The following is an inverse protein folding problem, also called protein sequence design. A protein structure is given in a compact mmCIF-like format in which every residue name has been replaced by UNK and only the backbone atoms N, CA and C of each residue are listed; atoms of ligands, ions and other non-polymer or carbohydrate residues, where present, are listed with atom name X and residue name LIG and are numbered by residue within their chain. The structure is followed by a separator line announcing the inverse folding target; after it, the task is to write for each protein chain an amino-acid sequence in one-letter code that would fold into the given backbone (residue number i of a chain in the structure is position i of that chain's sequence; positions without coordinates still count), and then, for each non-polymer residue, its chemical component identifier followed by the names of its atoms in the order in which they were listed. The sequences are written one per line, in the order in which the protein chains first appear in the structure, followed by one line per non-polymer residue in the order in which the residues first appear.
data_IF_255255883976
#
_entry.id   IF_255255883976
#
_cell.length_a   1.000
_cell.length_b   1.000
_cell.length_c   1.000
_cell.angle_alpha   90.00
_cell.angle_beta   90.00
_cell.angle_gamma   90.00
#
_symmetry.space_group_name_H-M   'P 1'
#
loop_
_entity.id
_entity.type
_entity.pdbx_description
1 polymer ?
#
# COMPACT_ATOMS: atom_id res chain seq x y z
N UNK A 1 -14.60 3.05 27.95
CA UNK A 1 -14.08 2.16 27.07
C UNK A 1 -14.45 1.96 25.97
N UNK A 2 -15.93 1.80 25.84
CA UNK A 2 -16.23 1.53 24.62
C UNK A 2 -15.67 2.81 23.49
N UNK A 3 -15.60 4.02 23.62
CA UNK A 3 -15.27 4.98 22.47
C UNK A 3 -13.72 4.59 21.83
N UNK A 4 -12.88 3.98 22.82
CA UNK A 4 -11.65 3.78 23.12
C UNK A 4 -11.23 2.67 22.48
N UNK A 5 -11.95 2.04 22.71
CA UNK A 5 -11.72 0.24 21.92
C UNK A 5 -12.53 0.39 20.39
N UNK A 6 -13.42 1.28 20.35
CA UNK A 6 -13.84 1.71 18.71
C UNK A 6 -13.29 2.16 18.17
N UNK A 7 -12.04 3.33 18.48
CA UNK A 7 -10.84 4.22 17.75
C UNK A 7 -9.88 3.34 17.82
N UNK A 8 -9.52 1.99 18.01
CA UNK A 8 -8.64 1.21 17.82
C UNK A 8 -9.26 0.18 16.71
N UNK A 9 -10.56 0.28 16.73
CA UNK A 9 -10.94 -1.08 15.57
C UNK A 9 -11.33 -0.31 14.05
N UNK A 10 -11.23 1.23 14.22
CA UNK A 10 -11.54 2.26 13.48
C UNK A 10 -9.85 2.49 12.95
N UNK A 11 -9.14 1.99 13.58
CA UNK A 11 -7.70 2.66 12.85
C UNK A 11 -7.68 0.81 12.34
N UNK A 12 -7.39 -0.31 12.65
CA UNK A 12 -7.46 -1.75 12.25
C UNK A 12 -8.59 -1.38 11.13
N UNK A 13 -9.87 -1.12 10.71
CA UNK A 13 -10.63 -1.33 9.61
C UNK A 13 -10.13 0.00 8.19
N UNK A 14 -9.36 1.07 8.79
CA UNK A 14 -8.50 1.59 7.68
C UNK A 14 -7.27 1.00 7.36
N UNK A 15 -6.45 0.63 7.93
CA UNK A 15 -5.50 -0.20 7.72
C UNK A 15 -6.21 -1.64 6.45
N UNK A 16 -6.88 -2.09 6.74
CA UNK A 16 -7.51 -2.90 5.84
C UNK A 16 -7.80 -2.59 4.51
N UNK A 17 -8.60 -1.34 4.72
CA UNK A 17 -9.03 -0.71 3.27
C UNK A 17 -7.64 -0.14 2.78
N UNK A 18 -6.99 0.08 3.23
CA UNK A 18 -5.19 0.97 2.70
C UNK A 18 -4.87 -0.66 2.31
N UNK A 19 -4.88 -1.96 2.45
CA UNK A 19 -4.32 -2.95 1.37
C UNK A 19 -5.43 -3.28 0.62
N UNK A 20 -6.87 -3.06 0.89
CA UNK A 20 -7.32 -3.15 -0.48
C UNK A 20 -6.91 -2.25 -1.47
N UNK A 21 -7.15 -1.18 -0.99
CA UNK A 21 -6.22 -0.01 -2.02
C UNK A 21 -4.89 -0.50 -2.68
N UNK A 22 -4.01 -1.03 -1.82
CA UNK A 22 -2.85 -1.17 -2.53
C UNK A 22 -2.69 -2.42 -3.40
N UNK A 23 -3.74 -3.29 -3.15
CA UNK A 23 -4.23 -4.58 -3.76
C UNK A 23 -4.45 -4.61 -5.23
N UNK A 24 -5.26 -2.87 -5.48
CA UNK A 24 -5.97 -3.23 -6.88
C UNK A 24 -5.39 -2.13 -7.35
N UNK A 25 -4.28 -1.03 -6.56
CA UNK A 25 -3.42 -0.56 -7.75
C UNK A 25 -2.11 -1.60 -8.53
N UNK A 26 -2.32 -2.65 -7.80
CA UNK A 26 -1.00 -3.45 -7.52
C UNK A 26 -1.08 -4.16 -8.90
N UNK A 27 -2.77 -4.29 -8.60
CA UNK A 27 -3.40 -5.33 -10.08
C UNK A 27 -3.56 -4.38 -11.33
N UNK A 28 -3.79 -3.10 -11.62
CA UNK A 28 -3.94 -2.14 -11.85
C UNK A 28 -2.62 -2.05 -12.74
N UNK A 29 -1.26 -1.86 -11.86
CA UNK A 29 -0.17 -1.68 -12.79
C UNK A 29 0.44 -2.64 -13.48
N UNK A 30 -0.16 -3.94 -12.67
CA UNK A 30 0.34 -5.16 -13.50
C UNK A 30 -0.02 -5.16 -14.66
N UNK A 31 -1.61 -4.95 -14.84
CA UNK A 31 -2.21 -4.66 -16.28
C UNK A 31 -1.59 -4.03 -17.28
N UNK A 32 -1.23 -2.55 -16.71
CA UNK A 32 -0.87 -1.41 -17.79
C UNK A 32 0.29 -1.65 -18.10
N UNK A 33 1.23 -2.75 -17.10
CA UNK A 33 2.87 -3.52 -18.03
C UNK A 33 2.48 -3.88 -18.93
N UNK A 34 1.64 -5.39 -18.48
CA UNK A 34 1.59 -6.49 -19.31
C UNK A 34 1.20 -5.88 -21.14
N UNK A 35 0.08 -4.61 -20.82
CA UNK A 35 -0.51 -4.38 -22.35
C UNK A 35 0.87 -3.14 -22.68
N UNK A 36 2.11 -2.43 -22.56
CA UNK A 36 3.20 -2.11 -22.78
C UNK A 36 3.95 -3.49 -23.60
N UNK A 37 4.37 -4.53 -22.37
CA UNK A 37 4.78 -6.11 -22.75
C UNK A 37 4.36 -6.16 -24.30
N UNK A 38 3.46 -6.37 -24.57
CA UNK A 38 2.63 -6.66 -25.54
C UNK A 38 2.87 -6.28 -26.95
N UNK A 39 2.59 -4.59 -26.90
CA UNK A 39 3.13 -3.63 -27.99
C UNK A 39 4.58 -3.49 -28.47
N UNK A 40 5.44 -3.97 -27.17
CA UNK A 40 6.60 -4.31 -27.65
C UNK A 40 7.47 -5.06 -27.67
N UNK A 41 6.71 -6.58 -27.77
CA UNK A 41 6.55 -7.68 -28.33
C UNK A 41 6.17 -7.78 -29.60
N UNK A 42 5.35 -6.82 -30.03
CA UNK A 42 4.25 -6.89 -31.36
C UNK A 42 5.35 -6.16 -32.25
N UNK A 43 5.86 -5.37 -32.15
CA UNK A 43 7.32 -4.93 -33.05
C UNK A 43 7.29 -3.62 -32.96
N UNK A 44 6.48 -2.49 -32.15
CA UNK A 44 6.19 -1.04 -31.76
C UNK A 44 7.59 -0.78 -31.73
N UNK A 45 9.13 -1.22 -32.26
CA UNK A 45 10.37 -0.64 -31.98
C UNK A 45 10.33 0.11 -32.96
N UNK A 46 9.99 1.03 -33.18
CA UNK A 46 10.74 2.74 -33.87
C UNK A 46 11.89 3.17 -33.33
N UNK A 47 12.91 2.59 -34.01
CA UNK A 47 14.41 3.16 -33.54
C UNK A 47 15.23 3.95 -32.66
N UNK A 48 14.33 5.18 -32.85
CA UNK A 48 13.72 6.75 -32.03
C UNK A 48 13.36 6.52 -30.79
N UNK A 49 12.15 6.19 -30.93
CA UNK A 49 11.40 6.50 -29.52
C UNK A 49 11.64 5.16 -28.51
N UNK A 50 12.14 4.30 -28.88
CA UNK A 50 12.56 3.01 -28.00
C UNK A 50 12.68 3.41 -26.62
N UNK A 51 14.37 4.02 -26.87
CA UNK A 51 15.14 4.54 -25.38
C UNK A 51 14.08 5.43 -24.22
N UNK A 52 13.24 6.42 -25.03
CA UNK A 52 12.05 7.06 -24.00
C UNK A 52 11.26 6.47 -23.44
N UNK A 53 10.76 5.45 -24.30
CA UNK A 53 9.54 5.10 -23.88
C UNK A 53 9.80 3.78 -22.69
N UNK A 54 11.48 3.08 -22.76
CA UNK A 54 11.82 2.48 -22.33
C UNK A 54 12.22 2.52 -20.63
N UNK A 55 12.98 3.92 -20.44
CA UNK A 55 12.90 5.01 -19.67
C UNK A 55 11.67 5.50 -18.86
N UNK A 56 10.71 5.95 -20.05
CA UNK A 56 9.14 6.15 -18.71
C UNK A 56 9.03 4.78 -18.80
N UNK A 57 8.83 3.63 -19.29
CA UNK A 57 8.56 2.53 -18.58
C UNK A 57 8.88 2.12 -17.53
N UNK A 58 10.55 1.79 -17.16
CA UNK A 58 11.06 1.89 -16.01
C UNK A 58 11.04 2.76 -14.76
N UNK A 59 11.18 3.92 -15.56
CA UNK A 59 10.32 5.14 -14.14
C UNK A 59 8.70 4.66 -13.67
N UNK A 60 7.61 4.35 -14.62
CA UNK A 60 6.21 3.85 -13.80
C UNK A 60 6.73 3.19 -13.20
N UNK A 61 7.29 1.72 -13.75
CA UNK A 61 7.24 0.74 -12.74
C UNK A 61 8.15 0.90 -11.51
N UNK A 62 9.01 2.11 -11.40
CA UNK A 62 9.86 1.77 -9.65
C UNK A 62 8.80 2.57 -8.97
N UNK A 63 7.98 3.82 -9.62
CA UNK A 63 7.04 4.69 -9.07
C UNK A 63 5.74 3.84 -8.86
N UNK A 64 5.28 2.78 -9.40
CA UNK A 64 4.60 1.95 -9.23
C UNK A 64 4.55 1.58 -7.51
N UNK A 65 5.92 0.56 -7.67
CA UNK A 65 7.00 -0.24 -6.27
C UNK A 65 6.40 0.75 -5.52
N UNK A 66 7.57 1.59 -5.86
CA UNK A 66 7.59 2.54 -4.52
C UNK A 66 6.20 3.26 -3.72
N UNK A 67 4.58 3.08 -4.13
CA UNK A 67 3.82 3.35 -3.90
C UNK A 67 2.97 2.11 -3.02
N UNK A 68 3.25 1.20 -3.76
CA UNK A 68 2.88 -0.28 -3.14
C UNK A 68 3.22 -0.24 -2.13
N UNK A 69 4.53 0.38 -1.89
CA UNK A 69 5.53 -0.25 -0.74
C UNK A 69 5.02 0.79 0.30
N UNK A 70 4.40 1.68 -0.07
CA UNK A 70 4.07 3.54 0.44
C UNK A 70 3.26 2.76 1.36
N UNK A 71 1.65 2.17 0.74
CA UNK A 71 0.51 1.95 1.33
C UNK A 71 0.38 1.14 2.38
N UNK A 72 1.50 -0.20 1.86
CA UNK A 72 1.80 -0.95 2.98
C UNK A 72 2.00 -0.33 4.15
N UNK A 73 3.31 0.21 4.64
CA UNK A 73 4.42 1.01 5.20
C UNK A 73 3.01 1.74 6.20
N UNK A 74 2.56 2.54 5.92
CA UNK A 74 1.25 2.59 6.66
C UNK A 74 0.19 2.23 7.09
N UNK A 75 -0.39 1.26 6.18
CA UNK A 75 -0.85 0.23 6.79
C UNK A 75 -0.59 -0.40 8.28
N UNK A 76 0.72 -0.77 7.55
CA UNK A 76 1.37 -1.95 8.85
C UNK A 76 1.79 -0.61 10.01
N UNK A 77 1.85 0.27 9.84
CA UNK A 77 2.24 1.32 10.81
C UNK A 77 0.81 1.99 11.55
N UNK A 78 -0.34 2.10 10.68
CA UNK A 78 -1.84 2.11 11.61
C UNK A 78 -2.25 0.95 12.51
N UNK A 79 -2.25 -0.36 11.94
CA UNK A 79 -2.14 -1.67 13.21
C UNK A 79 -1.11 -1.40 14.44
N UNK A 80 0.23 -1.07 14.00
CA UNK A 80 1.01 -0.97 15.33
C UNK A 80 1.00 0.28 16.16
N UNK A 81 0.05 1.23 15.57
CA UNK A 81 -0.06 2.22 17.17
C UNK A 81 -1.79 1.47 17.23
N UNK A 82 -2.30 1.60 16.46
CA UNK A 82 -3.93 0.73 17.27
C UNK A 82 -3.34 -0.75 18.57
N UNK A 83 -2.65 -1.73 18.20
CA UNK A 83 -2.07 -2.42 18.79
C UNK A 83 -1.51 -2.39 20.18
N UNK A 84 -0.16 -0.98 20.09
CA UNK A 84 0.61 -0.37 21.00
C UNK A 84 -0.33 0.29 21.84
N UNK A 85 -1.11 1.30 21.63
CA UNK A 85 -2.57 1.87 22.20
C UNK A 85 -3.32 1.13 23.00
N UNK A 86 -3.67 0.09 22.02
CA UNK A 86 -4.91 -0.84 23.25
C UNK A 86 -4.07 -1.29 24.75
N UNK A 87 -2.42 -1.89 24.05
CA UNK A 87 -1.93 -2.97 25.56
C UNK A 87 -1.64 -1.89 26.48
N UNK A 88 -0.68 -0.44 26.06
CA UNK A 88 -0.50 0.51 27.10
C UNK A 88 -2.18 0.68 27.66
N UNK A 89 -3.16 1.16 27.46
CA UNK A 89 -4.79 1.23 28.25
C UNK A 89 -4.90 -0.15 28.82
N UNK A 90 -4.65 -1.24 28.64
CA UNK A 90 -5.02 -2.64 29.28
C UNK A 90 -4.44 -2.68 30.20
N UNK A 91 -2.98 -1.96 30.12
CA UNK A 91 -2.01 -1.45 31.34
C UNK A 91 -2.34 -0.83 32.70
N UNK A 92 -2.83 0.11 32.00
CA UNK A 92 -3.09 1.99 33.15
C UNK A 92 -4.13 1.30 33.63
N UNK A 93 -5.47 0.45 32.90
CA UNK A 93 -6.33 -0.23 33.20
C UNK A 93 -6.26 -1.34 34.36
N UNK A 94 -5.30 -1.77 34.59
CA UNK A 94 -4.87 -2.98 35.43
C UNK A 94 -4.28 -2.91 36.57
N UNK A 95 -3.30 -1.17 36.72
CA UNK A 95 -2.53 -0.81 37.53
C UNK A 95 -3.90 0.31 38.21
N UNK A 96 -4.94 1.00 38.26
CA UNK A 96 -5.72 1.50 38.56
C UNK A 96 -6.88 0.62 39.17
N UNK A 97 -6.91 -0.88 38.92
CA UNK A 97 -8.01 -1.32 39.63
C UNK A 97 -7.02 -2.03 41.10
N UNK A 98 -5.64 -2.17 41.39
CA UNK A 98 -5.07 -2.26 41.96
C UNK A 98 -5.12 -1.41 43.16
#
# INVERSE_FOLDING_TARGET
MANISASYEDMRSRARQLRATRDTINQSLTAARQQVDNLVSSGFVIDSASDTFQASYREFTASGARTIDSLDALSRNLEKIASTSEEADRDLGRQMKR
#
